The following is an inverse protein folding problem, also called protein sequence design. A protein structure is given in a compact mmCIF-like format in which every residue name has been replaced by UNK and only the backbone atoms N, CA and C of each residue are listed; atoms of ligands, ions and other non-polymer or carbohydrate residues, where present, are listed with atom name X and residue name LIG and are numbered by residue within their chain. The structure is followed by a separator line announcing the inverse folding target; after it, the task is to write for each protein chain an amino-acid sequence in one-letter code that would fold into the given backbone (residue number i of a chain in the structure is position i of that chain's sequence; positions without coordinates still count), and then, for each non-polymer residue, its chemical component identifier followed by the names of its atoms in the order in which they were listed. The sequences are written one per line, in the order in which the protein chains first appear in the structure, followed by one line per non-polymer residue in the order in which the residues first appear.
data_IF_910768412691
#
_entry.id   IF_910768412691
#
_cell.length_a   1.000
_cell.length_b   1.000
_cell.length_c   1.000
_cell.angle_alpha   90.00
_cell.angle_beta   90.00
_cell.angle_gamma   90.00
#
_symmetry.space_group_name_H-M   'P 1'
#
loop_
_entity.id
_entity.type
_entity.pdbx_description
1 polymer ?
#
# COMPACT_ATOMS: atom_id res chain seq x y z
N UNK A 1 4.64 3.21 -33.17
CA UNK A 1 3.66 2.70 -31.81
C UNK A 1 3.94 2.36 -31.10
N UNK A 2 4.67 3.44 -30.51
CA UNK A 2 5.82 3.63 -28.80
C UNK A 2 4.73 4.14 -27.61
N UNK A 3 4.63 3.31 -26.79
CA UNK A 3 3.27 3.57 -25.65
C UNK A 3 3.11 2.58 -25.02
N UNK A 4 3.82 1.67 -24.99
CA UNK A 4 3.64 0.29 -24.17
C UNK A 4 4.18 0.43 -22.46
N UNK A 5 3.29 -0.10 -21.97
CA UNK A 5 3.16 -0.45 -20.60
C UNK A 5 5.16 -0.68 -19.82
N UNK A 6 5.75 -0.09 -19.57
CA UNK A 6 7.30 -0.40 -19.09
C UNK A 6 6.76 -0.89 -18.13
N UNK A 7 7.71 -2.32 -17.68
CA UNK A 7 7.22 -3.63 -16.85
C UNK A 7 9.01 -4.57 -17.05
N UNK A 8 9.19 -5.44 -15.66
CA UNK A 8 9.73 -6.52 -15.89
C UNK A 8 9.05 -7.94 -16.12
N UNK A 9 9.16 -8.30 -17.27
CA UNK A 9 8.60 -9.60 -17.18
C UNK A 9 9.64 -11.05 -16.40
N UNK A 10 9.38 -11.83 -15.55
CA UNK A 10 9.66 -12.80 -14.93
C UNK A 10 9.02 -14.19 -15.26
N UNK A 11 9.77 -15.04 -15.39
CA UNK A 11 9.02 -16.44 -15.26
C UNK A 11 10.00 -17.52 -14.55
N UNK A 12 9.45 -18.72 -14.12
CA UNK A 12 9.89 -19.67 -13.34
C UNK A 12 9.09 -20.71 -13.05
N UNK A 13 9.85 -21.98 -12.81
CA UNK A 13 9.50 -23.24 -12.75
C UNK A 13 9.84 -24.39 -11.44
N UNK A 14 8.97 -24.53 -10.77
CA UNK A 14 9.27 -25.99 -9.79
C UNK A 14 9.57 -27.37 -10.40
N UNK A 15 10.32 -28.09 -9.68
CA UNK A 15 9.76 -29.60 -9.77
C UNK A 15 9.90 -30.45 -8.40
N UNK A 16 9.26 -31.18 -7.73
CA UNK A 16 9.78 -31.93 -7.04
C UNK A 16 9.45 -33.22 -7.41
N UNK A 17 9.75 -34.21 -6.47
CA UNK A 17 9.90 -35.73 -6.30
C UNK A 17 10.58 -36.31 -5.11
N UNK A 18 9.23 -37.38 -4.25
CA UNK A 18 9.13 -37.48 -3.14
C UNK A 18 9.66 -38.96 -3.21
N UNK A 19 10.95 -39.87 -3.03
CA UNK A 19 10.93 -40.98 -2.89
C UNK A 19 10.25 -42.22 -2.19
N UNK A 20 10.01 -41.50 -1.08
CA UNK A 20 8.99 -42.42 0.21
C UNK A 20 8.02 -42.63 -1.17
N UNK A 21 7.13 -41.46 -1.27
CA UNK A 21 5.46 -41.91 -1.94
C UNK A 21 5.88 -42.46 -3.20
N UNK A 22 6.73 -41.73 -4.21
CA UNK A 22 7.33 -42.25 -5.89
C UNK A 22 6.49 -41.26 -6.31
N UNK A 23 6.37 -40.14 -5.87
CA UNK A 23 5.57 -39.19 -6.80
C UNK A 23 6.25 -38.19 -7.13
N UNK A 24 5.72 -37.37 -7.61
CA UNK A 24 5.98 -35.92 -8.48
C UNK A 24 5.53 -35.21 -8.83
N UNK A 25 6.05 -33.87 -8.83
CA UNK A 25 4.92 -32.71 -9.75
C UNK A 25 5.82 -31.28 -9.93
N UNK A 26 4.88 -30.75 -10.95
CA UNK A 26 5.50 -29.64 -11.39
C UNK A 26 4.62 -28.26 -11.52
N UNK A 27 5.58 -27.24 -11.24
CA UNK A 27 4.63 -26.06 -11.53
C UNK A 27 5.34 -24.98 -11.92
N UNK A 28 4.96 -23.96 -12.29
CA UNK A 28 5.41 -22.80 -13.63
C UNK A 28 4.66 -21.64 -12.95
N UNK A 29 5.37 -20.57 -13.30
CA UNK A 29 5.07 -19.37 -12.72
C UNK A 29 5.68 -18.34 -14.08
N UNK A 30 4.56 -17.07 -13.75
CA UNK A 30 5.09 -15.85 -14.54
C UNK A 30 4.66 -14.78 -14.22
N UNK A 31 5.60 -13.75 -13.56
CA UNK A 31 5.02 -12.61 -12.96
C UNK A 31 5.78 -11.43 -14.02
N UNK A 32 4.70 -10.29 -14.00
CA UNK A 32 4.85 -9.49 -14.59
C UNK A 32 4.94 -8.05 -13.84
N UNK A 33 5.47 -7.60 -13.59
CA UNK A 33 5.51 -5.72 -12.52
C UNK A 33 5.93 -4.68 -13.64
N UNK A 34 5.10 -3.76 -13.90
CA UNK A 34 4.96 -2.67 -13.94
C UNK A 34 6.20 -1.80 -12.91
N UNK A 35 6.98 -0.73 -14.10
CA UNK A 35 7.85 -0.23 -13.69
C UNK A 35 6.87 1.35 -13.15
N UNK A 36 7.14 1.87 -12.21
CA UNK A 36 7.15 3.39 -12.09
C UNK A 36 7.90 4.10 -13.25
N UNK A 37 6.83 4.67 -13.84
CA UNK A 37 7.58 5.55 -14.79
C UNK A 37 7.94 6.82 -13.88
N UNK A 38 9.13 7.33 -13.97
CA UNK A 38 9.87 8.44 -13.67
C UNK A 38 9.61 9.60 -14.33
N UNK A 39 9.04 9.82 -15.71
CA UNK A 39 8.79 10.83 -16.73
C UNK A 39 7.95 12.05 -15.67
N UNK A 40 8.83 12.93 -15.45
CA UNK A 40 8.21 14.05 -15.02
C UNK A 40 7.15 14.36 -16.43
N UNK A 41 6.03 15.57 -15.64
CA UNK A 41 5.24 16.07 -16.99
C UNK A 41 6.33 17.26 -17.40
N UNK A 42 6.89 17.75 -18.74
CA UNK A 42 7.62 18.22 -19.54
C UNK A 42 7.08 17.57 -20.83
N UNK A 43 6.14 18.44 -21.32
CA UNK A 43 6.10 19.50 -22.27
C UNK A 43 4.36 20.41 -22.35
N UNK A 44 4.76 21.50 -21.88
CA UNK A 44 3.65 22.79 -21.94
C UNK A 44 1.94 22.75 -21.19
N UNK A 45 2.03 23.35 -20.13
CA UNK A 45 0.65 24.15 -20.15
C UNK A 45 0.27 23.40 -18.91
N UNK A 46 0.03 24.21 -17.86
CA UNK A 46 -0.47 24.52 -16.47
C UNK A 46 -0.06 23.42 -15.21
N UNK A 47 0.81 23.69 -13.87
CA UNK A 47 0.99 23.05 -13.11
C UNK A 47 -0.28 21.87 -11.96
N UNK A 48 -0.99 21.90 -12.48
CA UNK A 48 -2.10 21.49 -11.52
C UNK A 48 -2.90 19.95 -11.28
N UNK A 49 -1.79 18.91 -12.58
CA UNK A 49 -1.71 17.66 -12.99
C UNK A 49 -0.78 16.92 -11.94
N UNK A 50 -0.87 16.85 -10.20
CA UNK A 50 -0.23 15.86 -9.45
C UNK A 50 -0.56 14.53 -9.96
N UNK A 51 -0.61 14.14 -10.51
CA UNK A 51 -1.11 12.03 -11.32
C UNK A 51 0.43 11.94 -11.50
N UNK A 52 0.64 11.07 -10.34
CA UNK A 52 1.67 10.20 -9.73
C UNK A 52 1.35 9.30 -11.69
N UNK A 53 3.07 9.00 -12.58
CA UNK A 53 3.05 8.43 -13.63
C UNK A 53 3.41 6.86 -13.43
N UNK A 54 2.16 6.01 -13.54
CA UNK A 54 1.80 4.73 -13.76
C UNK A 54 2.28 4.03 -11.58
N UNK A 55 1.34 3.79 -11.00
CA UNK A 55 1.05 2.98 -10.38
C UNK A 55 1.74 1.62 -10.35
N UNK A 56 2.46 1.03 -9.48
CA UNK A 56 3.08 -0.09 -9.56
C UNK A 56 1.33 -0.98 -9.37
N UNK A 57 2.03 -1.88 -10.47
CA UNK A 57 0.78 -3.46 -10.85
C UNK A 57 1.89 -4.61 -11.00
N UNK A 58 1.50 -5.30 -10.42
CA UNK A 58 1.90 -7.07 -10.35
C UNK A 58 0.85 -7.76 -10.73
N UNK A 59 1.21 -8.45 -12.08
CA UNK A 59 -0.24 -9.69 -12.43
C UNK A 59 1.09 -10.61 -12.16
N UNK A 60 0.61 -11.61 -11.82
CA UNK A 60 1.16 -13.29 -11.48
C UNK A 60 0.48 -14.47 -12.18
N UNK A 61 1.30 -15.25 -12.78
CA UNK A 61 -0.23 -16.25 -13.15
C UNK A 61 0.91 -17.62 -13.12
N UNK A 62 0.16 -18.57 -12.17
CA UNK A 62 1.09 -19.81 -12.25
C UNK A 62 0.04 -20.82 -12.70
N UNK A 63 0.78 -21.94 -13.12
CA UNK A 63 0.11 -23.31 -13.91
C UNK A 63 1.15 -24.58 -13.41
N UNK A 64 -0.18 -25.74 -12.69
CA UNK A 64 0.19 -26.72 -12.12
C UNK A 64 -0.59 -27.69 -12.97
N UNK A 65 0.19 -28.09 -13.97
CA UNK A 65 -0.81 -29.16 -14.97
C UNK A 65 -0.69 -30.21 -14.24
N UNK A 66 -0.07 -30.85 -13.22
CA UNK A 66 -0.28 -32.33 -12.75
C UNK A 66 -1.61 -32.60 -11.90
N UNK A 67 -1.58 -31.01 -11.02
CA UNK A 67 -2.75 -30.85 -10.15
C UNK A 67 -4.13 -29.80 -10.92
N UNK A 68 -4.00 -29.58 -12.55
CA UNK A 68 -4.77 -28.49 -13.07
C UNK A 68 -5.11 -27.33 -12.72
N UNK A 69 -4.42 -27.18 -11.61
CA UNK A 69 -4.75 -25.99 -11.06
C UNK A 69 -3.68 -24.45 -11.87
N UNK A 70 -4.86 -23.38 -12.71
CA UNK A 70 -4.36 -22.00 -13.28
C UNK A 70 -4.86 -21.45 -11.49
N UNK A 71 -3.70 -20.04 -11.64
CA UNK A 71 -4.01 -19.54 -10.77
C UNK A 71 -3.72 -18.07 -10.96
N UNK A 72 -4.04 -17.07 -11.19
CA UNK A 72 -3.82 -15.18 -11.87
C UNK A 72 -3.90 -14.48 -10.82
N UNK A 73 -3.23 -14.05 -9.95
CA UNK A 73 -3.03 -12.57 -9.41
C UNK A 73 -3.04 -11.40 -9.77
N UNK A 74 -3.88 -9.96 -9.62
CA UNK A 74 -3.42 -8.85 -10.49
C UNK A 74 -3.44 -7.91 -9.02
N UNK A 75 -2.32 -7.14 -8.80
CA UNK A 75 -2.32 -6.44 -7.62
C UNK A 75 -1.71 -5.43 -8.12
N UNK A 76 -2.46 -4.32 -7.47
CA UNK A 76 -2.79 -2.75 -7.89
C UNK A 76 -2.61 -1.44 -6.94
N UNK A 77 -1.56 -1.05 -6.87
CA UNK A 77 -1.51 0.25 -6.00
C UNK A 77 -2.51 1.29 -6.15
N UNK A 78 -4.00 1.48 -5.86
CA UNK A 78 -5.05 2.13 -6.60
C UNK A 78 -4.09 3.96 -5.91
N UNK A 79 -4.00 4.21 -5.00
CA UNK A 79 -3.93 5.57 -4.18
C UNK A 79 -2.31 5.14 -3.39
N UNK A 80 -1.87 6.26 -2.78
CA UNK A 80 -1.36 6.62 -2.04
C UNK A 80 -1.25 5.34 -0.54
N UNK A 81 -2.93 5.53 -0.44
CA UNK A 81 -2.56 4.87 0.91
C UNK A 81 -4.27 3.44 0.72
N UNK A 82 -4.18 3.12 -0.42
CA UNK A 82 -4.90 1.79 -0.96
C UNK A 82 -4.00 0.80 -1.94
N UNK A 83 -4.21 0.17 -1.73
CA UNK A 83 -3.71 -0.77 -2.52
C UNK A 83 -4.66 -2.22 -2.60
N UNK A 84 -4.81 -2.51 -4.05
CA UNK A 84 -5.84 -3.58 -4.20
C UNK A 84 -5.55 -4.91 -4.65
N UNK A 85 -5.64 -5.76 -4.81
CA UNK A 85 -5.60 -7.23 -5.45
C UNK A 85 -6.70 -7.98 -5.85
N UNK A 86 -6.55 -8.44 -6.72
CA UNK A 86 -7.99 -9.14 -7.54
C UNK A 86 -7.17 -11.17 -7.81
N UNK A 87 -7.51 -11.89 -7.13
CA UNK A 87 -7.16 -13.42 -7.63
C UNK A 87 -8.22 -14.16 -7.99
N UNK A 88 -7.58 -14.99 -8.90
CA UNK A 88 -8.86 -15.94 -10.11
C UNK A 88 -7.72 -17.28 -9.87
N UNK A 89 -8.80 -18.32 -9.00
CA UNK A 89 -8.25 -19.82 -9.02
C UNK A 89 -8.78 -20.41 -9.95
N UNK A 90 -8.36 -20.99 -10.85
CA UNK A 90 -9.39 -22.34 -11.21
C UNK A 90 -8.86 -23.63 -11.30
N UNK A 91 -9.91 -24.56 -11.04
CA UNK A 91 -9.11 -26.18 -11.11
C UNK A 91 -9.67 -26.76 -12.45
N UNK A 92 -9.06 -26.99 -13.86
CA UNK A 92 -9.10 -27.76 -14.83
C UNK A 92 -9.88 -28.75 -14.68
N UNK A 93 -9.94 -29.70 -13.60
CA UNK A 93 -10.25 -31.09 -13.53
C UNK A 93 -11.80 -31.32 -12.68
N UNK A 94 -11.77 -30.12 -11.58
CA UNK A 94 -13.23 -29.89 -10.93
C UNK A 94 -13.69 -29.30 -11.81
N UNK A 95 -13.64 -27.97 -12.62
CA UNK A 95 -13.94 -27.00 -13.48
C UNK A 95 -14.57 -26.07 -12.60
N UNK A 96 -13.82 -25.93 -10.78
CA UNK A 96 -14.36 -24.98 -9.98
C UNK A 96 -13.15 -23.69 -10.12
N UNK A 97 -14.41 -22.55 -9.52
CA UNK A 97 -13.41 -21.67 -10.02
C UNK A 97 -13.63 -20.82 -9.40
N UNK A 98 -12.77 -19.80 -8.42
CA UNK A 98 -13.01 -19.24 -7.35
C UNK A 98 -12.14 -17.36 -7.64
N UNK A 99 -12.59 -16.87 -7.37
CA UNK A 99 -12.61 -15.19 -7.52
C UNK A 99 -12.45 -14.79 -6.14
N UNK A 100 -11.40 -14.40 -5.95
CA UNK A 100 -10.83 -13.09 -4.51
C UNK A 100 -10.45 -11.98 -4.56
N UNK A 101 -11.14 -11.23 -3.98
CA UNK A 101 -10.81 -9.20 -4.06
C UNK A 101 -10.15 -9.14 -2.91
N UNK A 102 -8.80 -8.78 -2.57
CA UNK A 102 -8.80 -8.13 -1.60
C UNK A 102 -8.10 -6.79 -1.26
N UNK A 103 -8.12 -5.92 -0.05
CA UNK A 103 -7.99 -4.27 -0.47
C UNK A 103 -7.42 -4.28 0.76
N UNK A 104 -6.29 -4.06 0.90
CA UNK A 104 -5.40 -2.91 2.06
C UNK A 104 -5.86 -1.21 2.14
N UNK A 105 -6.17 -0.83 3.03
CA UNK A 105 -6.09 0.93 3.05
C UNK A 105 -5.08 1.15 4.30
N UNK A 106 -4.04 1.82 4.42
CA UNK A 106 -3.53 2.92 5.29
C UNK A 106 -4.17 4.20 5.70
N UNK A 107 -4.38 3.87 7.03
CA UNK A 107 -5.01 4.93 7.92
C UNK A 107 -3.81 6.09 8.59
N UNK A 108 -4.11 7.14 8.43
CA UNK A 108 -3.63 8.44 8.25
C UNK A 108 -3.93 8.93 9.63
N UNK A 109 -2.90 9.56 10.84
CA UNK A 109 -3.62 10.79 11.46
C UNK A 109 -4.07 11.86 10.58
N UNK A 110 -4.79 12.54 10.42
CA UNK A 110 -4.93 14.15 10.33
C UNK A 110 -4.06 14.98 11.21
N UNK A 111 -3.55 15.35 10.88
CA UNK A 111 -2.14 16.20 11.66
C UNK A 111 -3.52 16.99 11.81
N UNK A 112 -4.49 17.25 12.95
CA UNK A 112 -5.19 18.15 13.96
C UNK A 112 -4.71 20.07 13.19
N UNK A 113 -5.52 20.07 12.73
CA UNK A 113 -5.09 21.77 12.42
C UNK A 113 -5.47 22.49 13.75
N UNK A 114 -4.14 22.52 14.34
CA UNK A 114 -4.04 23.34 15.32
C UNK A 114 -4.12 25.09 14.57
N UNK A 115 -5.18 25.01 14.24
CA UNK A 115 -5.35 26.71 14.63
C UNK A 115 -6.04 27.06 15.41
N UNK A 116 -4.17 27.52 16.34
CA UNK A 116 -4.66 28.87 16.95
C UNK A 116 -5.89 29.23 17.35
N UNK A 117 -5.81 28.93 18.77
CA UNK A 117 -6.98 29.38 20.10
C UNK A 117 -5.95 30.09 20.46
N UNK A 118 -5.14 30.84 19.46
CA UNK A 118 -4.48 32.11 19.87
C UNK A 118 -4.09 33.46 19.57
N UNK A 119 -5.67 33.56 19.41
CA UNK A 119 -6.25 34.90 18.59
C UNK A 119 -7.23 35.28 20.11
N UNK A 120 -6.72 35.63 21.26
CA UNK A 120 -7.01 36.29 21.83
C UNK A 120 -6.91 36.38 23.39
N UNK A 121 -5.12 37.53 23.02
CA UNK A 121 -4.56 37.72 23.86
C UNK A 121 -3.62 38.76 23.58
N UNK A 122 -3.71 39.63 22.98
CA UNK A 122 -2.63 41.02 22.55
C UNK A 122 -3.73 42.03 22.18
N UNK A 123 -4.11 42.95 23.50
CA UNK A 123 -4.84 44.22 23.26
C UNK A 123 -4.15 44.84 24.46
N UNK A 124 -2.88 45.57 23.95
CA UNK A 124 -2.56 47.00 24.40
C UNK A 124 -1.14 47.43 23.61
N UNK A 125 -1.93 48.26 22.66
CA UNK A 125 -1.21 49.85 21.98
C UNK A 125 0.22 50.08 22.53
N UNK A 126 1.17 49.83 21.22
CA UNK A 126 1.20 51.53 20.89
C UNK A 126 2.33 51.47 19.84
N UNK A 127 1.96 52.46 18.63
CA UNK A 127 2.87 52.91 17.96
C UNK A 127 3.99 52.72 17.62
N UNK A 128 3.67 52.37 15.24
CA UNK A 128 4.33 53.57 14.46
C UNK A 128 5.88 53.64 13.90
N UNK A 129 6.43 52.78 13.17
CA UNK A 129 7.04 53.53 11.96
C UNK A 129 8.06 52.58 11.31
N UNK A 130 7.45 52.46 10.02
CA UNK A 130 8.67 52.65 8.51
C UNK A 130 9.53 51.77 8.69
N UNK A 131 9.72 51.17 7.75
CA UNK A 131 10.76 51.25 6.60
C UNK A 131 11.99 49.65 6.22
N UNK A 132 12.21 49.26 5.57
CA UNK A 132 13.48 48.62 4.93
C UNK A 132 13.77 47.49 5.44
N UNK A 133 14.06 46.46 4.39
CA UNK A 133 15.11 45.51 4.47
C UNK A 133 16.17 45.27 5.31
N UNK A 134 16.85 44.14 5.47
CA UNK A 134 18.13 44.09 4.76
C UNK A 134 18.87 42.29 4.84
N UNK A 135 18.92 41.85 3.42
CA UNK A 135 20.29 41.81 3.05
C UNK A 135 20.79 40.32 3.96
N UNK A 136 20.98 38.97 2.72
CA UNK A 136 21.43 38.03 3.27
C UNK A 136 22.67 37.86 3.98
N UNK A 137 23.44 37.16 4.75
CA UNK A 137 24.61 36.23 4.29
C UNK A 137 24.91 34.90 5.36
N UNK A 138 25.21 34.04 4.55
CA UNK A 138 25.27 32.51 5.04
C UNK A 138 26.52 32.30 6.02
N UNK A 139 26.83 31.09 6.29
CA UNK A 139 27.88 30.59 6.93
C UNK A 139 27.68 29.35 8.04
N UNK A 140 28.08 28.22 8.54
CA UNK A 140 28.57 27.22 7.75
C UNK A 140 28.26 25.72 8.89
N UNK A 141 27.82 24.76 8.45
CA UNK A 141 27.54 23.30 8.91
C UNK A 141 28.39 22.69 8.09
N UNK A 142 29.18 21.22 8.73
CA UNK A 142 29.94 20.91 7.77
C UNK A 142 29.95 19.95 6.91
N UNK A 143 30.48 19.71 5.71
CA UNK A 143 30.49 18.68 4.99
C UNK A 143 30.33 17.26 5.04
N UNK A 144 29.08 16.84 4.45
CA UNK A 144 29.41 15.16 4.64
C UNK A 144 28.38 13.84 4.60
N UNK A 145 27.54 14.53 3.67
CA UNK A 145 26.00 13.36 3.57
C UNK A 145 24.84 13.81 2.95
N UNK A 146 25.33 14.26 1.71
CA UNK A 146 24.32 14.34 0.60
C UNK A 146 24.38 13.03 -0.12
N UNK A 147 23.96 12.01 -0.17
CA UNK A 147 23.34 11.16 -1.06
C UNK A 147 21.79 12.07 -1.86
N UNK A 148 21.31 12.52 -2.83
CA UNK A 148 20.31 13.26 -2.96
C UNK A 148 19.27 11.77 -3.09
N UNK A 149 18.21 11.80 -1.90
CA UNK A 149 16.86 10.55 -2.38
C UNK A 149 16.33 11.40 -3.21
N UNK A 150 15.93 10.91 -4.65
CA UNK A 150 15.25 11.49 -5.96
C UNK A 150 14.14 11.64 -5.54
N UNK A 151 13.40 11.54 -4.65
CA UNK A 151 12.21 12.61 -3.76
C UNK A 151 12.03 13.76 -3.82
N UNK A 152 11.53 14.83 -3.78
CA UNK A 152 11.70 16.27 -3.29
C UNK A 152 10.31 16.24 -2.12
N UNK A 153 11.10 16.38 -1.10
CA UNK A 153 10.16 16.46 0.35
C UNK A 153 9.18 17.57 0.14
N UNK A 154 9.17 18.45 -0.75
CA UNK A 154 7.70 19.67 -0.42
C UNK A 154 7.04 19.09 -0.83
N UNK A 155 5.88 18.15 -0.16
CA UNK A 155 4.73 17.88 -0.48
C UNK A 155 3.85 18.78 0.75
N UNK A 156 2.75 18.90 0.12
CA UNK A 156 1.88 19.94 0.24
C UNK A 156 1.29 20.12 1.92
N UNK A 157 1.14 21.24 2.66
CA UNK A 157 0.86 21.20 3.68
C UNK A 157 -0.06 20.98 4.22
N UNK A 158 -0.30 19.39 4.62
CA UNK A 158 -1.37 19.40 5.19
C UNK A 158 -2.42 17.63 5.02
N UNK A 159 -1.59 16.42 3.76
CA UNK A 159 -1.36 15.00 4.13
C UNK A 159 -0.38 14.39 4.29
N UNK A 160 0.53 14.83 4.97
CA UNK A 160 1.74 14.15 5.38
C UNK A 160 1.48 13.86 6.82
N UNK A 161 0.68 12.66 6.72
CA UNK A 161 0.24 12.50 8.77
C UNK A 161 0.59 10.91 8.23
N UNK A 162 1.33 10.67 10.04
CA UNK A 162 2.25 9.24 10.44
C UNK A 162 0.65 8.30 9.92
N UNK A 163 0.68 6.81 9.17
CA UNK A 163 0.30 6.16 9.60
C UNK A 163 -0.09 5.26 10.47
N UNK A 164 -1.31 5.61 11.28
CA UNK A 164 -1.26 5.32 12.53
C UNK A 164 -2.39 3.66 12.46
N UNK A 165 -2.28 3.11 10.87
CA UNK A 165 -3.13 1.80 10.96
C UNK A 165 -3.37 1.20 9.60
N UNK A 166 -3.57 0.26 9.84
CA UNK A 166 -4.17 -0.70 8.40
C UNK A 166 -5.62 -1.14 8.29
N UNK A 167 -6.50 -1.26 7.89
CA UNK A 167 -7.26 -1.97 7.29
C UNK A 167 -7.34 -2.86 6.33
N UNK A 168 -7.73 -4.30 6.16
CA UNK A 168 -7.47 -5.21 5.11
C UNK A 168 -9.14 -6.22 4.92
N UNK A 169 -9.42 -5.65 4.13
CA UNK A 169 -10.58 -6.55 3.61
C UNK A 169 -9.97 -7.42 2.46
N UNK A 170 -10.71 -8.53 2.64
CA UNK A 170 -11.11 -9.78 1.54
C UNK A 170 -12.71 -10.20 1.36
N UNK A 171 -12.92 -10.59 -0.02
CA UNK A 171 -13.96 -11.09 -0.36
C UNK A 171 -14.29 -12.06 -1.41
N UNK A 172 -14.67 -13.32 -1.17
CA UNK A 172 -14.57 -14.34 -1.95
C UNK A 172 -15.89 -14.82 -2.66
N UNK A 173 -16.21 -15.23 -4.05
CA UNK A 173 -16.99 -15.81 -4.67
C UNK A 173 -17.29 -16.76 -3.84
N UNK A 174 -16.93 -17.48 -2.92
CA UNK A 174 -17.63 -18.83 -1.96
C UNK A 174 -18.58 -18.00 -1.00
N UNK A 175 -18.43 -16.89 -0.97
CA UNK A 175 -19.49 -16.03 0.22
C UNK A 175 -18.46 -15.60 1.88
N UNK A 176 -17.47 -16.39 1.37
CA UNK A 176 -16.44 -15.83 2.39
C UNK A 176 -15.54 -14.37 2.46
N UNK A 177 -15.72 -13.32 3.48
CA UNK A 177 -15.99 -12.00 3.89
C UNK A 177 -15.01 -12.24 4.99
N UNK A 178 -13.62 -11.60 5.39
CA UNK A 178 -12.63 -11.00 6.29
C UNK A 178 -12.19 -9.37 6.40
N UNK A 179 -12.73 -9.49 7.54
CA UNK A 179 -12.07 -8.20 7.70
C UNK A 179 -11.02 -7.69 8.70
N UNK A 180 -10.13 -7.35 8.70
CA UNK A 180 -9.08 -7.06 9.72
C UNK A 180 -8.48 -5.86 9.59
N UNK A 181 -8.28 -4.71 11.43
CA UNK A 181 -7.90 -3.62 11.54
C UNK A 181 -6.74 -4.12 12.36
N UNK A 182 -5.45 -3.51 11.83
CA UNK A 182 -4.14 -3.77 12.26
C UNK A 182 -4.02 -2.22 13.14
N UNK A 183 -3.65 -1.31 14.15
CA UNK A 183 -3.03 -0.25 14.35
C UNK A 183 -2.33 0.16 15.51
N UNK A 184 -1.33 0.59 15.15
CA UNK A 184 -0.30 1.21 16.56
C UNK A 184 -0.45 1.68 17.30
N UNK A 185 -0.23 1.41 18.82
CA UNK A 185 -0.56 2.26 19.87
C UNK A 185 0.76 2.48 20.62
N UNK A 186 1.52 3.45 20.89
CA UNK A 186 2.89 3.23 21.15
C UNK A 186 3.83 2.34 20.85
N UNK A 187 4.08 1.14 21.70
CA UNK A 187 4.95 0.29 21.82
C UNK A 187 3.92 -1.12 21.70
N UNK A 188 2.53 -0.85 21.30
CA UNK A 188 1.80 -2.17 21.11
C UNK A 188 1.39 -2.01 19.59
N UNK A 189 1.40 -2.94 19.32
CA UNK A 189 0.53 -3.21 17.74
C UNK A 189 -0.67 -4.10 17.91
N UNK A 190 -1.78 -3.47 17.48
CA UNK A 190 -3.49 -4.46 18.02
C UNK A 190 -4.08 -4.45 16.60
N UNK A 191 -4.28 -5.58 16.55
CA UNK A 191 -4.78 -6.31 15.54
C UNK A 191 -6.57 -7.07 15.56
N UNK A 192 -7.46 -6.38 15.11
CA UNK A 192 -8.61 -7.13 15.38
C UNK A 192 -9.01 -7.66 13.96
N UNK A 193 -9.35 -8.85 13.84
CA UNK A 193 -9.94 -9.37 12.67
C UNK A 193 -11.30 -10.33 12.87
N UNK A 194 -12.36 -9.82 11.64
CA UNK A 194 -13.49 -10.61 11.61
C UNK A 194 -13.75 -11.80 10.55
N UNK A 195 -14.38 -12.79 10.95
CA UNK A 195 -14.33 -13.36 9.25
C UNK A 195 -15.61 -13.83 9.55
N UNK A 196 -16.11 -13.54 8.63
CA UNK A 196 -17.72 -13.85 8.07
C UNK A 196 -18.39 -15.26 6.72
N UNK A 197 -18.91 -15.55 7.34
CA UNK A 197 -19.53 -16.27 5.83
C UNK A 197 -20.67 -16.00 5.77
N UNK A 198 -21.07 -15.63 4.52
CA UNK A 198 -22.48 -15.18 3.95
C UNK A 198 -22.93 -16.26 3.04
N UNK A 199 -22.71 -17.19 3.08
CA UNK A 199 -23.64 -18.19 2.85
C UNK A 199 -24.64 -19.07 3.65
N UNK A 200 -23.75 -18.89 4.95
CA UNK A 200 -24.82 -18.93 6.04
C UNK A 200 -25.90 -17.38 6.78
N UNK A 201 -27.02 -17.22 6.08
CA UNK A 201 -27.47 -16.05 6.81
C UNK A 201 -27.91 -16.12 8.19
N UNK A 202 -28.18 -17.27 8.93
CA UNK A 202 -28.40 -17.88 10.30
C UNK A 202 -27.28 -17.20 11.07
N UNK A 203 -26.15 -17.59 10.95
CA UNK A 203 -24.70 -17.33 11.45
C UNK A 203 -23.73 -16.67 10.70
N UNK A 204 -23.80 -15.43 10.37
CA UNK A 204 -23.23 -14.25 9.06
C UNK A 204 -21.60 -14.28 9.48
N UNK A 205 -20.95 -14.71 11.10
CA UNK A 205 -20.03 -14.49 11.39
C UNK A 205 -19.68 -15.57 12.01
N UNK A 206 -18.19 -16.37 11.55
CA UNK A 206 -17.81 -17.49 12.14
C UNK A 206 -16.72 -17.54 12.91
N UNK A 207 -15.65 -16.03 12.98
CA UNK A 207 -14.70 -16.15 13.74
C UNK A 207 -14.25 -14.43 13.97
N UNK A 208 -14.02 -14.29 15.15
CA UNK A 208 -13.60 -13.07 15.29
C UNK A 208 -12.05 -13.07 16.41
N UNK A 209 -10.99 -12.37 15.78
CA UNK A 209 -9.99 -12.58 16.54
C UNK A 209 -8.97 -11.18 16.83
N UNK A 210 -8.60 -11.34 17.97
CA UNK A 210 -7.58 -10.06 19.02
C UNK A 210 -6.72 -10.56 18.81
N UNK A 211 -5.52 -9.83 18.46
CA UNK A 211 -3.87 -10.09 18.50
C UNK A 211 -2.95 -8.92 19.06
N UNK A 212 -2.60 -9.00 20.10
CA UNK A 212 -1.29 -7.91 21.16
C UNK A 212 -0.48 -8.09 20.79
N UNK A 213 0.43 -7.60 19.99
CA UNK A 213 1.72 -7.40 20.03
C UNK A 213 2.79 -6.19 21.24
N UNK A 214 3.54 -6.43 22.18
CA UNK A 214 4.68 -5.51 22.84
C UNK A 214 5.99 -5.49 22.70
N UNK A 215 6.25 -4.46 22.10
CA UNK A 215 7.74 -4.38 21.87
C UNK A 215 8.19 -3.63 22.54
N UNK A 216 8.93 -4.68 23.29
CA UNK A 216 10.15 -3.69 24.38
C UNK A 216 11.65 -3.05 23.45
N UNK A 217 11.03 -1.83 23.43
CA UNK A 217 13.03 -1.37 22.97
C UNK A 217 13.74 -1.15 24.35
N UNK A 218 15.04 -1.05 24.06
CA UNK A 218 15.76 -0.18 24.54
C UNK A 218 15.52 1.32 24.18
N UNK A 219 15.37 2.21 25.61
CA UNK A 219 15.20 3.67 25.20
C UNK A 219 16.55 4.23 24.66
#
# INVERSE_FOLDING_TARGET
MEGGLKGRLSAGAELYFSLKEKSAGVSTGIRFTTLPDASPPSTSGTPDSNIPAQTPTTLTATFNPMMGHISAAYAARASRDLALCSRFDFNIYSYESEWTMGAEWWLRRAAGRRLTTDIQKEETENDNSNSSEPVALNDISPPGQDAPSPFPSNGIPGLGGDVTGVVKARISTSSDVSLMWEGRIRNMLVSLGVVSDLSNRSKPIKSIGLELAYFSGPE
#
